data_IF_389123278276
#
_entry.id   IF_389123278276
#
_cell.length_a   1.000
_cell.length_b   1.000
_cell.length_c   1.000
_cell.angle_alpha   90.00
_cell.angle_beta   90.00
_cell.angle_gamma   90.00
#
_symmetry.space_group_name_H-M   'P 1'
#
loop_
_entity.id
_entity.type
_entity.pdbx_description
1 polymer ?
2 polymer ?
3 non-polymer ?
4 water ?
#
# COMPACT_ATOMS: atom_id res chain seq x y z
N UNK A 1 8.21 4.23 -16.27
CA UNK A 1 8.58 5.25 -15.29
C UNK A 1 9.28 6.45 -15.91
N UNK A 2 9.57 7.45 -15.10
CA UNK A 2 10.44 8.56 -15.51
C UNK A 2 11.72 8.47 -14.70
N UNK A 3 12.87 8.43 -15.39
CA UNK A 3 14.18 8.31 -14.74
C UNK A 3 15.22 9.24 -15.37
N UNK A 4 16.37 9.35 -14.70
CA UNK A 4 17.49 10.17 -15.21
C UNK A 4 18.28 9.42 -16.27
N UNK A 5 18.95 10.18 -17.13
CA UNK A 5 19.83 9.63 -18.16
C UNK A 5 21.24 10.26 -18.05
N UNK A 6 22.11 9.96 -19.01
CA UNK A 6 23.48 10.49 -19.02
C UNK A 6 23.52 12.03 -19.03
N UNK A 7 22.60 12.65 -19.77
CA UNK A 7 22.51 14.10 -19.83
C UNK A 7 21.94 14.74 -18.56
N UNK A 8 21.51 13.91 -17.60
CA UNK A 8 20.97 14.39 -16.34
C UNK A 8 19.54 14.88 -16.46
N UNK A 9 18.86 14.47 -17.53
CA UNK A 9 17.49 14.91 -17.80
C UNK A 9 16.50 13.80 -17.48
N UNK A 10 15.29 14.19 -17.06
CA UNK A 10 14.25 13.23 -16.73
C UNK A 10 13.53 12.78 -17.99
N UNK A 11 13.68 11.50 -18.33
CA UNK A 11 13.10 10.94 -19.55
C UNK A 11 12.22 9.73 -19.23
N UNK A 12 11.17 9.55 -20.04
CA UNK A 12 10.27 8.42 -19.85
C UNK A 12 10.93 7.12 -20.30
N UNK A 13 10.68 6.06 -19.56
CA UNK A 13 11.11 4.71 -19.92
C UNK A 13 9.92 3.77 -19.85
N UNK A 14 9.93 2.75 -20.72
CA UNK A 14 8.92 1.70 -20.71
C UNK A 14 9.03 0.91 -19.41
N UNK A 15 7.89 0.55 -18.86
CA UNK A 15 7.84 -0.39 -17.75
C UNK A 15 8.42 -1.73 -18.23
N UNK A 16 9.34 -2.29 -17.45
CA UNK A 16 10.09 -3.47 -17.88
C UNK A 16 9.31 -4.78 -17.65
N UNK A 17 9.61 -5.82 -18.45
CA UNK A 17 8.97 -7.13 -18.21
C UNK A 17 9.22 -7.70 -16.81
N UNK A 18 10.41 -7.45 -16.25
CA UNK A 18 10.73 -7.88 -14.89
C UNK A 18 9.77 -7.26 -13.88
N UNK A 19 9.58 -5.94 -13.99
CA UNK A 19 8.67 -5.21 -13.10
C UNK A 19 7.25 -5.74 -13.23
N UNK A 20 6.77 -5.86 -14.47
CA UNK A 20 5.42 -6.36 -14.72
C UNK A 20 5.18 -7.73 -14.10
N UNK A 21 6.13 -8.64 -14.32
CA UNK A 21 6.01 -10.01 -13.81
C UNK A 21 6.10 -10.08 -12.28
N UNK A 22 7.02 -9.31 -11.70
CA UNK A 22 7.19 -9.28 -10.25
C UNK A 22 5.90 -8.89 -9.52
N UNK A 23 5.21 -7.87 -10.04
CA UNK A 23 3.96 -7.43 -9.42
C UNK A 23 2.85 -8.47 -9.56
N UNK A 24 2.73 -9.05 -10.75
CA UNK A 24 1.75 -10.12 -10.98
C UNK A 24 2.01 -11.28 -10.01
N UNK A 25 3.27 -11.66 -9.85
CA UNK A 25 3.62 -12.81 -9.01
C UNK A 25 3.45 -12.54 -7.52
N UNK A 26 3.73 -11.33 -7.06
CA UNK A 26 3.55 -11.02 -5.62
C UNK A 26 2.08 -11.02 -5.22
N UNK A 27 1.20 -10.53 -6.10
CA UNK A 27 -0.24 -10.56 -5.86
C UNK A 27 -0.74 -12.01 -5.85
N UNK A 28 -0.31 -12.80 -6.84
CA UNK A 28 -0.69 -14.21 -6.91
C UNK A 28 -0.31 -14.99 -5.65
N UNK A 29 0.91 -14.79 -5.17
CA UNK A 29 1.42 -15.55 -4.04
C UNK A 29 0.96 -15.00 -2.69
N UNK A 30 1.00 -13.68 -2.52
CA UNK A 30 0.75 -13.05 -1.22
C UNK A 30 -0.65 -12.44 -1.05
N UNK A 31 -1.42 -12.38 -2.14
CA UNK A 31 -2.74 -11.74 -2.13
C UNK A 31 -2.65 -10.33 -1.52
N UNK A 32 -3.24 -10.12 -0.34
CA UNK A 32 -3.21 -8.81 0.31
C UNK A 32 -2.69 -8.90 1.74
N UNK A 33 -1.56 -9.57 1.89
CA UNK A 33 -0.79 -9.50 3.11
C UNK A 33 -0.12 -8.12 3.13
N UNK A 34 0.08 -7.55 4.33
CA UNK A 34 0.63 -6.19 4.43
C UNK A 34 1.90 -5.95 3.61
N UNK A 35 2.81 -6.93 3.57
CA UNK A 35 4.08 -6.75 2.85
C UNK A 35 3.94 -6.54 1.33
N UNK A 36 2.76 -6.76 0.78
CA UNK A 36 2.51 -6.53 -0.65
C UNK A 36 2.50 -5.04 -1.02
N UNK A 37 2.14 -4.19 -0.07
CA UNK A 37 2.06 -2.74 -0.30
C UNK A 37 3.43 -2.06 -0.51
N UNK A 38 4.40 -2.31 0.40
CA UNK A 38 5.73 -1.74 0.16
C UNK A 38 6.40 -2.31 -1.11
N UNK A 39 6.04 -3.54 -1.48
CA UNK A 39 6.53 -4.11 -2.72
C UNK A 39 5.92 -3.36 -3.91
N UNK A 40 4.61 -3.08 -3.86
CA UNK A 40 3.95 -2.29 -4.89
C UNK A 40 4.62 -0.91 -5.03
N UNK A 41 4.84 -0.26 -3.90
CA UNK A 41 5.45 1.06 -3.88
C UNK A 41 6.85 1.03 -4.50
N UNK A 42 7.64 0.03 -4.14
CA UNK A 42 9.01 -0.10 -4.65
C UNK A 42 9.04 -0.42 -6.15
N UNK A 43 8.16 -1.32 -6.58
CA UNK A 43 8.10 -1.70 -7.99
C UNK A 43 7.58 -0.56 -8.87
N UNK A 44 6.80 0.36 -8.30
CA UNK A 44 6.25 1.50 -9.02
C UNK A 44 7.05 2.79 -8.81
N UNK A 45 8.34 2.67 -8.53
CA UNK A 45 9.20 3.83 -8.30
C UNK A 45 9.33 4.63 -9.60
N UNK A 46 9.06 5.93 -9.53
CA UNK A 46 9.10 6.81 -10.69
C UNK A 46 7.95 6.61 -11.67
N UNK A 47 6.91 5.89 -11.25
CA UNK A 47 5.80 5.52 -12.14
C UNK A 47 4.94 6.71 -12.53
N UNK A 48 4.51 6.72 -13.79
CA UNK A 48 3.46 7.61 -14.25
C UNK A 48 2.12 7.01 -13.84
N UNK A 49 1.04 7.81 -13.86
CA UNK A 49 -0.31 7.26 -13.67
C UNK A 49 -0.61 6.11 -14.63
N UNK A 50 -0.16 6.23 -15.88
CA UNK A 50 -0.30 5.16 -16.86
C UNK A 50 0.35 3.86 -16.38
N UNK A 51 1.56 3.95 -15.83
CA UNK A 51 2.26 2.78 -15.31
C UNK A 51 1.52 2.16 -14.13
N UNK A 52 0.99 3.02 -13.25
CA UNK A 52 0.23 2.56 -12.09
C UNK A 52 -1.04 1.83 -12.53
N UNK A 53 -1.73 2.38 -13.53
CA UNK A 53 -2.93 1.74 -14.09
C UNK A 53 -2.59 0.41 -14.79
N UNK A 54 -1.45 0.38 -15.47
CA UNK A 54 -0.96 -0.86 -16.08
C UNK A 54 -0.79 -1.95 -15.03
N UNK A 55 -0.12 -1.61 -13.93
CA UNK A 55 0.13 -2.60 -12.87
C UNK A 55 -1.17 -3.09 -12.26
N UNK A 56 -2.08 -2.17 -11.97
CA UNK A 56 -3.37 -2.52 -11.39
C UNK A 56 -4.21 -3.37 -12.35
N UNK A 57 -4.20 -3.02 -13.64
CA UNK A 57 -4.96 -3.77 -14.64
C UNK A 57 -4.42 -5.17 -14.96
N UNK A 58 -3.12 -5.40 -14.78
CA UNK A 58 -2.53 -6.72 -15.06
C UNK A 58 -2.97 -7.78 -14.03
N UNK A 59 -3.59 -7.34 -12.94
CA UNK A 59 -4.05 -8.24 -11.90
C UNK A 59 -5.33 -8.97 -12.35
N UNK A 60 -5.25 -10.29 -12.41
CA UNK A 60 -6.42 -11.13 -12.66
C UNK A 60 -7.01 -11.56 -11.34
N UNK A 61 -8.35 -11.56 -11.24
CA UNK A 61 -9.01 -11.89 -9.98
C UNK A 61 -8.85 -10.77 -8.97
N UNK A 62 -9.16 -11.06 -7.71
CA UNK A 62 -9.14 -10.08 -6.63
C UNK A 62 -9.99 -8.85 -6.94
N UNK A 63 -11.07 -9.04 -7.68
CA UNK A 63 -11.84 -7.90 -8.22
C UNK A 63 -12.73 -7.19 -7.18
N UNK A 64 -13.05 -7.86 -6.08
CA UNK A 64 -13.68 -7.19 -4.94
C UNK A 64 -12.74 -6.09 -4.42
N UNK A 65 -11.48 -6.45 -4.19
CA UNK A 65 -10.46 -5.51 -3.75
C UNK A 65 -10.28 -4.38 -4.76
N UNK A 66 -10.15 -4.74 -6.04
CA UNK A 66 -9.97 -3.74 -7.10
C UNK A 66 -11.17 -2.77 -7.17
N UNK A 67 -12.37 -3.26 -6.92
CA UNK A 67 -13.54 -2.37 -6.88
C UNK A 67 -13.50 -1.42 -5.66
N UNK A 68 -13.10 -1.93 -4.50
CA UNK A 68 -12.90 -1.08 -3.32
C UNK A 68 -11.84 -0.01 -3.60
N UNK A 69 -10.79 -0.41 -4.32
CA UNK A 69 -9.72 0.52 -4.68
C UNK A 69 -10.26 1.66 -5.56
N UNK A 70 -11.12 1.32 -6.52
CA UNK A 70 -11.80 2.31 -7.36
C UNK A 70 -12.58 3.33 -6.54
N UNK A 71 -13.30 2.84 -5.54
CA UNK A 71 -14.06 3.70 -4.63
C UNK A 71 -13.15 4.70 -3.92
N UNK A 72 -12.04 4.20 -3.40
CA UNK A 72 -11.08 5.04 -2.66
C UNK A 72 -10.50 6.11 -3.58
N UNK A 73 -10.12 5.71 -4.78
CA UNK A 73 -9.59 6.64 -5.78
C UNK A 73 -10.61 7.70 -6.15
N UNK A 74 -11.88 7.29 -6.30
CA UNK A 74 -12.97 8.23 -6.55
C UNK A 74 -13.10 9.25 -5.42
N UNK A 75 -12.98 8.81 -4.18
CA UNK A 75 -13.05 9.70 -3.02
C UNK A 75 -11.88 10.69 -2.98
N UNK A 76 -10.68 10.20 -3.21
CA UNK A 76 -9.50 11.05 -3.18
C UNK A 76 -9.49 12.04 -4.35
N UNK A 77 -9.95 11.59 -5.51
CA UNK A 77 -10.09 12.45 -6.69
C UNK A 77 -11.13 13.55 -6.49
N UNK A 78 -12.24 13.20 -5.85
CA UNK A 78 -13.28 14.19 -5.54
C UNK A 78 -12.74 15.29 -4.62
N UNK A 79 -12.00 14.88 -3.59
CA UNK A 79 -11.38 15.82 -2.66
C UNK A 79 -10.36 16.74 -3.35
N UNK A 80 -9.56 16.18 -4.25
CA UNK A 80 -8.63 16.97 -5.04
C UNK A 80 -9.33 18.06 -5.86
N UNK A 81 -10.43 17.69 -6.51
CA UNK A 81 -11.20 18.62 -7.33
C UNK A 81 -11.84 19.72 -6.48
N UNK A 82 -12.26 19.37 -5.27
CA UNK A 82 -12.81 20.34 -4.33
C UNK A 82 -11.74 21.36 -3.93
N UNK A 83 -10.57 20.86 -3.55
CA UNK A 83 -9.46 21.71 -3.11
C UNK A 83 -8.73 22.46 -4.25
N UNK A 84 -8.87 21.97 -5.49
CA UNK A 84 -8.20 22.57 -6.64
C UNK A 84 -9.17 22.86 -7.78
N UNK A 85 -9.97 23.93 -7.65
CA UNK A 85 -10.85 24.34 -8.74
C UNK A 85 -10.07 24.85 -9.94
N UNK A 86 -10.10 24.11 -11.04
CA UNK A 86 -9.34 24.46 -12.25
C UNK A 86 -10.13 25.42 -13.12
N UNK A 92 -5.18 28.16 -23.33
CA UNK A 92 -4.07 28.91 -23.93
C UNK A 92 -3.25 27.99 -24.85
N UNK A 93 -2.99 28.43 -26.09
CA UNK A 93 -2.29 27.57 -27.05
C UNK A 93 -0.88 27.15 -26.64
N UNK A 94 -0.65 25.84 -26.57
CA UNK A 94 0.67 25.29 -26.27
C UNK A 94 1.10 25.41 -24.82
N UNK A 95 0.15 25.70 -23.93
CA UNK A 95 0.45 25.90 -22.51
C UNK A 95 -0.03 24.73 -21.68
N UNK A 96 0.59 24.55 -20.51
CA UNK A 96 0.30 23.44 -19.62
C UNK A 96 -0.98 23.73 -18.81
N UNK A 97 -1.98 22.87 -18.97
CA UNK A 97 -3.21 22.97 -18.17
C UNK A 97 -2.97 22.40 -16.77
N UNK A 98 -3.90 22.66 -15.86
CA UNK A 98 -3.82 22.14 -14.50
C UNK A 98 -4.50 20.78 -14.41
N UNK A 99 -3.87 19.81 -13.74
CA UNK A 99 -4.45 18.46 -13.66
C UNK A 99 -5.62 18.36 -12.71
N UNK A 100 -6.73 17.80 -13.20
CA UNK A 100 -7.88 17.45 -12.37
C UNK A 100 -7.66 16.06 -11.78
N UNK A 101 -8.59 15.61 -10.95
CA UNK A 101 -8.52 14.28 -10.35
C UNK A 101 -8.41 13.17 -11.38
N UNK A 102 -9.23 13.27 -12.43
CA UNK A 102 -9.24 12.29 -13.52
C UNK A 102 -7.92 12.25 -14.29
N UNK A 103 -7.23 13.38 -14.38
CA UNK A 103 -5.92 13.47 -15.01
C UNK A 103 -4.85 12.77 -14.18
N UNK A 104 -4.92 12.97 -12.86
CA UNK A 104 -4.01 12.32 -11.92
C UNK A 104 -4.19 10.80 -11.94
N UNK A 105 -5.45 10.36 -12.02
CA UNK A 105 -5.78 8.94 -12.10
C UNK A 105 -5.57 8.39 -13.52
N UNK A 106 -5.29 9.26 -14.48
CA UNK A 106 -4.88 8.83 -15.82
C UNK A 106 -6.01 8.43 -16.75
N UNK A 107 -7.24 8.81 -16.42
CA UNK A 107 -8.38 8.55 -17.30
C UNK A 107 -8.49 9.59 -18.39
N UNK A 108 -8.27 10.85 -18.04
CA UNK A 108 -8.44 11.97 -18.97
C UNK A 108 -7.13 12.65 -19.37
N UNK A 109 -5.99 12.09 -18.95
CA UNK A 109 -4.69 12.62 -19.32
C UNK A 109 -3.95 11.62 -20.18
N UNK A 110 -3.22 12.13 -21.17
CA UNK A 110 -2.37 11.29 -22.01
C UNK A 110 -1.02 11.08 -21.33
N UNK A 111 -0.27 10.08 -21.80
CA UNK A 111 1.08 9.83 -21.29
C UNK A 111 1.97 11.06 -21.42
N UNK A 112 1.86 11.79 -22.53
CA UNK A 112 2.69 12.97 -22.74
C UNK A 112 2.36 14.10 -21.77
N UNK A 113 1.07 14.27 -21.48
CA UNK A 113 0.65 15.24 -20.47
C UNK A 113 1.18 14.88 -19.08
N UNK A 114 1.13 13.59 -18.76
CA UNK A 114 1.69 13.09 -17.50
C UNK A 114 3.19 13.38 -17.39
N UNK A 115 3.92 13.13 -18.47
CA UNK A 115 5.36 13.41 -18.52
C UNK A 115 5.63 14.91 -18.38
N UNK A 116 4.82 15.72 -19.06
CA UNK A 116 4.90 17.18 -18.96
C UNK A 116 4.78 17.67 -17.53
N UNK A 117 3.77 17.19 -16.82
CA UNK A 117 3.56 17.59 -15.42
C UNK A 117 4.69 17.10 -14.51
N UNK A 118 5.11 15.85 -14.69
CA UNK A 118 6.11 15.23 -13.83
C UNK A 118 7.52 15.80 -14.02
N UNK A 119 7.85 16.22 -15.23
CA UNK A 119 9.19 16.75 -15.54
C UNK A 119 9.23 18.29 -15.57
N UNK A 120 8.13 18.95 -15.23
CA UNK A 120 8.08 20.42 -15.24
C UNK A 120 8.94 21.00 -14.12
N UNK A 121 9.24 22.29 -14.22
CA UNK A 121 9.96 23.01 -13.17
C UNK A 121 9.14 24.24 -12.74
N UNK A 122 8.54 24.21 -11.55
CA UNK A 122 8.58 23.09 -10.62
C UNK A 122 7.68 21.91 -11.05
N UNK A 123 8.03 20.69 -10.64
CA UNK A 123 7.29 19.50 -11.07
C UNK A 123 5.95 19.32 -10.34
N UNK A 124 4.95 18.84 -11.08
CA UNK A 124 3.65 18.48 -10.52
C UNK A 124 3.60 16.95 -10.50
N UNK A 125 3.92 16.34 -9.34
CA UNK A 125 4.16 14.90 -9.30
C UNK A 125 2.88 14.07 -9.29
N UNK A 126 2.22 14.00 -10.43
CA UNK A 126 0.93 13.29 -10.54
C UNK A 126 1.08 11.79 -10.29
N UNK A 127 2.24 11.24 -10.64
CA UNK A 127 2.54 9.84 -10.34
C UNK A 127 2.55 9.55 -8.86
N UNK A 128 3.19 10.43 -8.09
CA UNK A 128 3.27 10.26 -6.63
C UNK A 128 1.92 10.51 -5.96
N UNK A 129 1.17 11.47 -6.47
CA UNK A 129 -0.15 11.79 -5.91
C UNK A 129 -1.09 10.59 -6.09
N UNK A 130 -1.12 10.05 -7.30
CA UNK A 130 -1.98 8.90 -7.59
C UNK A 130 -1.53 7.67 -6.78
N UNK A 131 -0.23 7.45 -6.67
CA UNK A 131 0.28 6.33 -5.86
C UNK A 131 -0.21 6.46 -4.41
N UNK A 132 -0.22 7.68 -3.89
CA UNK A 132 -0.72 7.94 -2.54
C UNK A 132 -2.16 7.46 -2.38
N UNK A 133 -3.01 7.78 -3.36
CA UNK A 133 -4.42 7.34 -3.33
C UNK A 133 -4.52 5.82 -3.39
N UNK A 134 -3.70 5.22 -4.24
CA UNK A 134 -3.71 3.77 -4.42
C UNK A 134 -3.27 3.07 -3.14
N UNK A 135 -2.17 3.53 -2.56
CA UNK A 135 -1.65 2.96 -1.31
C UNK A 135 -2.66 3.11 -0.17
N UNK A 136 -3.36 4.25 -0.14
CA UNK A 136 -4.46 4.45 0.80
C UNK A 136 -5.51 3.35 0.65
N UNK A 137 -5.92 3.08 -0.60
CA UNK A 137 -6.90 2.04 -0.87
C UNK A 137 -6.42 0.63 -0.56
N UNK A 138 -5.16 0.36 -0.86
CA UNK A 138 -4.59 -0.96 -0.59
C UNK A 138 -4.54 -1.24 0.91
N UNK A 139 -4.23 -0.22 1.70
CA UNK A 139 -4.24 -0.35 3.16
C UNK A 139 -5.61 -0.69 3.74
N UNK A 140 -6.67 -0.11 3.17
CA UNK A 140 -8.02 -0.44 3.59
C UNK A 140 -8.36 -1.90 3.28
N UNK A 141 -7.89 -2.38 2.14
CA UNK A 141 -8.12 -3.77 1.72
C UNK A 141 -7.38 -4.73 2.65
N UNK A 142 -6.14 -4.40 2.99
CA UNK A 142 -5.37 -5.17 3.97
C UNK A 142 -6.16 -5.28 5.28
N UNK A 143 -6.68 -4.16 5.75
CA UNK A 143 -7.48 -4.11 6.98
C UNK A 143 -8.75 -4.95 6.85
N UNK A 144 -9.42 -4.84 5.71
CA UNK A 144 -10.64 -5.62 5.45
C UNK A 144 -10.38 -7.13 5.47
N UNK A 145 -9.26 -7.55 4.90
CA UNK A 145 -8.95 -8.97 4.75
C UNK A 145 -8.12 -9.53 5.92
N UNK A 146 -7.80 -8.69 6.90
CA UNK A 146 -7.15 -9.14 8.14
C UNK A 146 -8.09 -10.11 8.88
N UNK A 147 -7.68 -11.38 9.03
CA UNK A 147 -8.60 -12.39 9.56
C UNK A 147 -8.82 -12.40 11.08
N UNK A 148 -7.85 -11.88 11.86
CA UNK A 148 -7.87 -12.06 13.31
C UNK A 148 -7.72 -10.75 14.08
N UNK A 149 -8.48 -10.62 15.17
CA UNK A 149 -8.32 -9.51 16.11
C UNK A 149 -7.16 -9.80 17.05
N UNK A 150 -6.49 -8.74 17.50
CA UNK A 150 -5.37 -8.88 18.43
C UNK A 150 -5.83 -9.50 19.76
N UNK A 151 -7.09 -9.27 20.11
CA UNK A 151 -7.68 -9.84 21.32
C UNK A 151 -7.72 -11.37 21.33
N UNK A 152 -7.72 -12.00 20.15
CA UNK A 152 -7.78 -13.46 20.03
C UNK A 152 -6.41 -14.11 19.81
N UNK A 153 -5.33 -13.34 19.86
CA UNK A 153 -3.98 -13.89 19.80
C UNK A 153 -3.49 -14.16 21.22
N UNK A 154 -3.64 -15.41 21.65
CA UNK A 154 -3.20 -15.83 22.98
C UNK A 154 -2.21 -16.98 22.85
N UNK A 155 -1.19 -16.97 23.71
CA UNK A 155 -0.15 -18.00 23.69
C UNK A 155 -0.73 -19.35 24.12
N UNK A 156 -0.46 -20.39 23.34
CA UNK A 156 -0.89 -21.75 23.69
C UNK A 156 -0.14 -22.30 24.90
N UNK A 157 -0.72 -23.29 25.59
CA UNK A 157 -0.08 -23.91 26.76
C UNK A 157 1.36 -24.38 26.52
N UNK A 158 1.64 -24.92 25.33
CA UNK A 158 2.97 -25.40 24.99
C UNK A 158 3.62 -24.62 23.82
N UNK A 159 2.96 -23.57 23.33
CA UNK A 159 3.53 -22.76 22.25
C UNK A 159 4.75 -22.00 22.75
N UNK A 160 5.89 -22.13 22.05
CA UNK A 160 7.06 -21.31 22.40
C UNK A 160 6.75 -19.83 22.32
N UNK A 161 7.28 -19.05 23.27
CA UNK A 161 6.99 -17.63 23.37
C UNK A 161 7.30 -16.88 22.08
N UNK A 162 8.42 -17.23 21.45
CA UNK A 162 8.84 -16.61 20.20
C UNK A 162 7.78 -16.75 19.11
N UNK A 163 7.18 -17.94 18.99
CA UNK A 163 6.14 -18.19 18.00
C UNK A 163 4.89 -17.39 18.30
N UNK A 164 4.55 -17.27 19.58
CA UNK A 164 3.43 -16.43 20.01
C UNK A 164 3.67 -14.95 19.66
N UNK A 165 4.87 -14.44 19.92
CA UNK A 165 5.19 -13.05 19.64
C UNK A 165 5.12 -12.76 18.13
N UNK A 166 5.60 -13.70 17.33
CA UNK A 166 5.44 -13.62 15.87
C UNK A 166 3.97 -13.46 15.46
N UNK A 167 3.09 -14.31 16.02
CA UNK A 167 1.65 -14.23 15.70
C UNK A 167 1.07 -12.91 16.17
N UNK A 168 1.45 -12.49 17.37
CA UNK A 168 0.99 -11.24 17.97
C UNK A 168 1.26 -10.04 17.06
N UNK A 169 2.52 -9.87 16.64
CA UNK A 169 2.90 -8.70 15.85
C UNK A 169 2.57 -8.82 14.36
N UNK A 170 2.37 -10.03 13.87
CA UNK A 170 1.83 -10.23 12.53
C UNK A 170 0.38 -9.74 12.49
N UNK A 171 -0.39 -10.15 13.50
CA UNK A 171 -1.79 -9.73 13.61
C UNK A 171 -1.91 -8.23 13.79
N UNK A 172 -1.05 -7.65 14.63
CA UNK A 172 -1.08 -6.21 14.90
C UNK A 172 -0.80 -5.41 13.63
N UNK A 173 0.17 -5.86 12.84
CA UNK A 173 0.50 -5.21 11.58
C UNK A 173 -0.69 -5.15 10.63
N UNK A 174 -1.38 -6.27 10.47
CA UNK A 174 -2.52 -6.34 9.56
C UNK A 174 -3.69 -5.52 10.06
N UNK A 175 -3.97 -5.62 11.36
CA UNK A 175 -5.10 -4.93 11.99
C UNK A 175 -4.96 -3.40 11.97
N UNK A 176 -3.73 -2.90 11.99
CA UNK A 176 -3.49 -1.46 12.04
C UNK A 176 -3.20 -0.82 10.67
N UNK A 177 -3.20 -1.62 9.61
CA UNK A 177 -2.82 -1.17 8.26
C UNK A 177 -3.37 0.23 7.90
N UNK A 178 -4.67 0.41 8.05
CA UNK A 178 -5.31 1.70 7.84
C UNK A 178 -5.64 2.33 9.19
N UNK A 186 0.30 -1.94 23.69
CA UNK A 186 0.74 -3.21 23.13
C UNK A 186 1.53 -4.03 24.15
N UNK A 187 2.53 -3.42 24.75
CA UNK A 187 3.42 -4.08 25.72
C UNK A 187 2.68 -4.83 26.82
N UNK A 188 1.59 -4.24 27.32
CA UNK A 188 0.81 -4.84 28.41
C UNK A 188 -0.08 -5.97 27.91
N UNK A 189 -0.69 -5.80 26.74
CA UNK A 189 -1.53 -6.85 26.15
C UNK A 189 -0.71 -8.09 25.80
N UNK A 190 0.51 -7.89 25.32
CA UNK A 190 1.42 -9.01 25.03
C UNK A 190 1.57 -9.92 26.25
N UNK A 191 1.74 -9.29 27.42
CA UNK A 191 1.90 -10.00 28.69
C UNK A 191 0.59 -10.67 29.12
N UNK A 192 -0.52 -9.95 28.98
CA UNK A 192 -1.83 -10.45 29.40
C UNK A 192 -2.27 -11.66 28.58
N UNK A 193 -1.95 -11.65 27.29
CA UNK A 193 -2.29 -12.76 26.40
C UNK A 193 -1.28 -13.93 26.42
N UNK A 194 -0.20 -13.78 27.19
CA UNK A 194 0.77 -14.87 27.38
C UNK A 194 0.16 -15.98 28.24
N UNK A 195 0.73 -17.18 28.16
CA UNK A 195 0.20 -18.31 28.94
C UNK A 195 0.64 -18.18 30.41
N UNK A 196 0.07 -18.99 31.31
CA UNK A 196 0.36 -18.84 32.74
C UNK A 196 1.84 -18.81 33.11
N UNK A 197 2.62 -19.73 32.56
CA UNK A 197 4.03 -19.90 32.95
C UNK A 197 4.89 -18.70 32.54
N UNK A 198 4.73 -18.25 31.30
CA UNK A 198 5.48 -17.08 30.82
C UNK A 198 4.95 -15.80 31.45
N UNK A 199 3.63 -15.71 31.66
CA UNK A 199 3.04 -14.54 32.31
C UNK A 199 3.65 -14.32 33.69
N UNK A 200 3.79 -15.41 34.45
CA UNK A 200 4.44 -15.37 35.76
C UNK A 200 5.86 -14.81 35.65
N UNK A 201 6.62 -15.33 34.69
CA UNK A 201 8.00 -14.87 34.46
C UNK A 201 8.01 -13.41 34.02
N UNK A 202 7.11 -13.02 33.13
CA UNK A 202 7.05 -11.64 32.64
C UNK A 202 6.61 -10.66 33.73
N UNK A 203 5.70 -11.09 34.60
CA UNK A 203 5.31 -10.28 35.77
C UNK A 203 6.51 -10.02 36.69
N UNK A 204 7.28 -11.07 36.96
CA UNK A 204 8.47 -10.95 37.81
C UNK A 204 9.53 -10.04 37.18
N UNK A 205 9.67 -10.13 35.86
CA UNK A 205 10.58 -9.25 35.12
C UNK A 205 10.15 -7.80 35.27
N UNK A 206 8.85 -7.56 35.33
CA UNK A 206 8.28 -6.24 35.58
C UNK A 206 8.15 -5.41 34.33
N UNK A 207 7.44 -4.27 34.42
CA UNK A 207 7.29 -3.37 33.29
C UNK A 207 8.59 -2.61 32.99
N UNK A 208 8.72 -2.10 31.78
CA UNK A 208 9.95 -1.46 31.33
C UNK A 208 10.91 -2.41 30.64
N UNK A 209 10.56 -3.70 30.58
CA UNK A 209 11.40 -4.70 29.91
C UNK A 209 11.25 -4.54 28.40
N UNK A 210 12.37 -4.67 27.69
CA UNK A 210 12.33 -4.66 26.23
C UNK A 210 11.76 -5.98 25.74
N UNK A 211 11.37 -6.02 24.47
CA UNK A 211 10.89 -7.26 23.86
C UNK A 211 11.97 -8.33 23.92
N UNK A 212 13.22 -7.94 23.63
CA UNK A 212 14.36 -8.85 23.69
C UNK A 212 14.49 -9.50 25.08
N UNK A 213 14.41 -8.67 26.12
CA UNK A 213 14.49 -9.17 27.50
C UNK A 213 13.32 -10.09 27.85
N UNK A 214 12.13 -9.76 27.37
CA UNK A 214 10.96 -10.61 27.57
C UNK A 214 11.13 -11.97 26.88
N UNK A 215 11.58 -11.95 25.63
CA UNK A 215 11.78 -13.18 24.87
C UNK A 215 12.88 -14.06 25.48
N UNK A 216 13.96 -13.44 25.93
CA UNK A 216 15.03 -14.14 26.66
C UNK A 216 14.49 -14.82 27.91
N UNK A 217 13.65 -14.10 28.66
CA UNK A 217 13.10 -14.59 29.93
C UNK A 217 12.19 -15.81 29.77
N UNK A 218 11.36 -15.80 28.72
CA UNK A 218 10.43 -16.92 28.48
C UNK A 218 10.99 -17.96 27.51
N UNK A 219 12.24 -17.80 27.10
CA UNK A 219 12.87 -18.71 26.15
C UNK A 219 13.04 -20.12 26.72
N UNK A 220 13.49 -20.19 27.97
CA UNK A 220 13.71 -21.48 28.64
C UNK A 220 12.40 -22.15 29.03
N UNK B 1 -18.10 10.21 -10.79
CA UNK B 1 -16.89 9.50 -10.39
C UNK B 1 -15.81 9.50 -11.46
N UNK B 2 -14.60 9.10 -11.08
CA UNK B 2 -13.50 8.94 -12.03
C UNK B 2 -13.51 7.53 -12.61
N UNK B 3 -13.76 6.55 -11.76
CA UNK B 3 -13.79 5.14 -12.15
C UNK B 3 -15.14 4.52 -11.87
N UNK B 4 -15.56 3.62 -12.74
CA UNK B 4 -16.86 2.96 -12.65
C UNK B 4 -16.68 1.46 -12.54
N UNK B 5 -17.67 0.76 -11.96
CA UNK B 5 -17.58 -0.69 -11.80
C UNK B 5 -17.40 -1.45 -13.11
N UNK B 6 -16.46 -2.39 -13.13
CA UNK B 6 -16.24 -3.24 -14.29
C UNK B 6 -15.44 -2.61 -15.41
N UNK B 7 -14.95 -1.39 -15.20
CA UNK B 7 -14.16 -0.67 -16.20
C UNK B 7 -12.70 -0.61 -15.75
N UNK B 8 -11.75 -0.72 -16.69
CA UNK B 8 -10.34 -0.71 -16.29
C UNK B 8 -9.86 0.57 -15.61
N UNK B 9 -8.80 0.44 -14.83
CA UNK B 9 -8.10 1.61 -14.30
C UNK B 9 -7.54 2.37 -15.50
N UNK B 10 -7.71 3.69 -15.50
CA UNK B 10 -7.27 4.54 -16.61
C UNK B 10 -8.27 4.67 -17.75
N UNK B 11 -9.40 3.99 -17.66
CA UNK B 11 -10.44 4.03 -18.70
C UNK B 11 -10.91 5.46 -18.95
N UNK B 12 -10.77 5.96 -20.19
CA UNK B 12 -11.32 7.30 -20.45
C UNK B 12 -12.85 7.33 -20.33
N UNK B 13 -13.42 8.44 -19.84
CA UNK B 13 -14.87 8.56 -19.70
C UNK B 13 -15.53 9.10 -20.97
N UNK B 14 -16.86 9.15 -20.97
CA UNK B 14 -17.64 9.72 -22.08
C UNK B 14 -17.34 9.04 -23.41
X LIG C 1 3.62 -9.73 8.56
#
# INVERSE_FOLDING_TARGET
PIVQNLQGQMVHQCISPRTLNAWVKVVEEKAFSPEVIPMFSALSCGATPQDLNTMLNTVGGHQAAMQMLKETINEEAAEWDRLHPVHAGPIAPGQMREPRGSDIAGTTSTLQEQIGWMTHNPPIPVGEIYKRWIILGLNKIVRMYSPTSILDIRQGPKEPFRDYVDRFYKTLRAEQASQEVKNAATETLLVQNANPDCKTILKALGPGATLEEMMTACQGVGGPGHKARVL
PVLFPGQPFGQPPLG
CL CL
#
